data_IF_416316550085
#
_entry.id   IF_416316550085
#
_cell.length_a   1.000
_cell.length_b   1.000
_cell.length_c   1.000
_cell.angle_alpha   90.00
_cell.angle_beta   90.00
_cell.angle_gamma   90.00
#
_symmetry.space_group_name_H-M   'P 1'
#
loop_
_entity.id
_entity.type
_entity.pdbx_description
1 polymer ?
#
# COMPACT_ATOMS: atom_id res chain seq x y z
N UNK A 1 -54.31 -0.81 12.54
CA UNK A 1 -53.55 -1.19 11.36
C UNK A 1 -52.33 -0.19 11.46
N UNK A 2 -51.36 -1.15 11.60
CA UNK A 2 -49.98 -0.31 12.06
C UNK A 2 -49.10 -1.23 11.67
N UNK A 3 -48.70 -1.78 10.57
CA UNK A 3 -47.65 -2.65 10.12
C UNK A 3 -46.54 -1.80 9.73
N UNK A 4 -45.36 -2.17 10.41
CA UNK A 4 -44.23 -1.77 10.62
C UNK A 4 -43.47 -1.33 8.74
N UNK A 5 -43.10 0.05 9.17
CA UNK A 5 -42.36 0.73 7.67
C UNK A 5 -40.87 -0.22 7.83
N UNK A 6 -40.09 -0.51 8.80
CA UNK A 6 -39.02 -0.99 8.76
C UNK A 6 -38.89 -3.09 8.09
N UNK A 7 -39.67 -3.17 7.73
CA UNK A 7 -40.13 -4.73 7.19
C UNK A 7 -39.15 -4.12 5.35
N UNK A 8 -39.33 -3.21 4.84
CA UNK A 8 -39.20 -3.25 3.28
C UNK A 8 -37.75 -3.17 2.74
N UNK A 9 -36.89 -2.33 3.81
CA UNK A 9 -35.28 -1.73 3.60
C UNK A 9 -34.46 -3.10 3.80
N UNK A 10 -35.03 -4.32 4.54
CA UNK A 10 -34.16 -5.00 4.57
C UNK A 10 -34.12 -6.57 3.91
N UNK A 11 -35.22 -6.51 2.75
CA UNK A 11 -35.48 -7.41 1.50
C UNK A 11 -34.53 -7.21 0.57
N UNK A 12 -34.71 -5.94 0.39
CA UNK A 12 -33.24 -5.18 -1.39
C UNK A 12 -31.84 -5.55 -0.72
N UNK A 13 -31.33 -5.90 0.52
CA UNK A 13 -30.25 -6.18 0.75
C UNK A 13 -29.72 -7.58 0.57
N UNK A 14 -30.83 -8.32 0.77
CA UNK A 14 -30.24 -10.08 0.36
C UNK A 14 -30.85 -10.37 -0.89
N UNK A 15 -31.22 -9.75 -1.78
CA UNK A 15 -31.64 -9.85 -3.23
C UNK A 15 -30.36 -9.60 -3.40
N UNK A 16 -29.90 -8.55 -3.40
CA UNK A 16 -28.34 -7.47 -3.92
C UNK A 16 -27.49 -8.74 -3.58
N UNK A 17 -27.26 -9.40 -2.27
CA UNK A 17 -26.33 -10.38 -2.34
C UNK A 17 -25.91 -11.79 -2.59
N UNK A 18 -27.63 -12.21 -3.05
CA UNK A 18 -27.93 -13.22 -3.47
C UNK A 18 -27.14 -13.17 -5.49
N UNK A 19 -27.38 -11.50 -5.87
CA UNK A 19 -27.10 -11.81 -7.23
C UNK A 19 -25.86 -11.67 -7.68
N UNK A 20 -24.85 -11.31 -6.86
CA UNK A 20 -23.39 -11.27 -7.00
C UNK A 20 -23.00 -12.30 -6.64
N UNK A 21 -23.54 -13.46 -5.68
CA UNK A 21 -22.64 -14.60 -5.91
C UNK A 21 -22.85 -15.64 -7.44
N UNK A 22 -23.81 -15.24 -7.94
CA UNK A 22 -24.22 -15.63 -9.14
C UNK A 22 -23.48 -15.89 -10.09
N UNK A 23 -22.58 -14.33 -10.38
CA UNK A 23 -21.48 -14.07 -11.56
C UNK A 23 -20.38 -14.53 -11.31
N UNK A 24 -20.16 -15.75 -9.86
CA UNK A 24 -18.30 -16.01 -9.93
C UNK A 24 -18.19 -17.16 -10.48
N UNK A 25 -18.75 -17.59 -11.96
CA UNK A 25 -18.86 -19.33 -12.03
C UNK A 25 -18.99 -19.16 -13.42
N UNK A 26 -18.59 -18.25 -14.29
CA UNK A 26 -18.72 -18.47 -15.74
C UNK A 26 -17.19 -17.51 -16.22
N UNK A 27 -15.88 -18.02 -15.73
CA UNK A 27 -14.48 -17.41 -16.87
C UNK A 27 -13.53 -18.36 -16.40
N UNK A 28 -14.27 -19.68 -17.87
CA UNK A 28 -13.58 -20.65 -18.19
C UNK A 28 -12.62 -19.71 -19.56
N UNK A 29 -11.14 -19.88 -19.19
CA UNK A 29 -10.38 -20.32 -20.29
C UNK A 29 -9.99 -19.58 -21.39
N UNK A 30 -9.09 -17.91 -21.24
CA UNK A 30 -8.76 -17.08 -22.69
C UNK A 30 -7.14 -18.20 -22.62
N UNK A 31 -6.55 -18.30 -24.04
CA UNK A 31 -5.34 -19.08 -24.46
C UNK A 31 -4.35 -17.85 -24.23
N UNK A 32 -3.10 -18.80 -23.88
CA UNK A 32 -2.04 -18.54 -23.96
C UNK A 32 -1.13 -16.57 -23.69
N UNK A 33 -0.90 -16.17 -22.99
CA UNK A 33 0.14 -15.15 -22.42
C UNK A 33 0.59 -16.19 -21.06
N UNK A 34 1.98 -16.35 -22.02
CA UNK A 34 3.45 -17.30 -20.69
C UNK A 34 3.28 -16.29 -19.72
N UNK A 35 2.39 -16.67 -18.34
CA UNK A 35 3.08 -16.12 -17.43
C UNK A 35 3.93 -15.96 -16.54
N UNK A 36 5.34 -14.97 -17.30
CA UNK A 36 6.52 -14.52 -16.87
C UNK A 36 6.33 -15.04 -15.21
N UNK A 37 6.93 -16.23 -15.48
CA UNK A 37 7.06 -16.20 -13.46
C UNK A 37 7.62 -15.30 -12.73
N UNK A 38 6.98 -14.51 -11.64
CA UNK A 38 7.87 -13.53 -11.65
C UNK A 38 7.95 -14.38 -10.19
N UNK A 39 9.34 -14.58 -9.85
CA UNK A 39 9.53 -15.73 -8.84
C UNK A 39 9.84 -15.07 -7.62
N UNK A 40 8.67 -15.29 -6.84
CA UNK A 40 8.05 -15.43 -5.38
C UNK A 40 9.32 -13.98 -4.51
N UNK A 41 10.26 -14.99 -4.34
CA UNK A 41 11.41 -14.65 -4.20
C UNK A 41 12.33 -13.21 -4.04
N UNK A 42 11.89 -12.54 -5.31
CA UNK A 42 12.61 -10.87 -5.53
C UNK A 42 11.57 -10.33 -5.09
N UNK A 43 10.17 -10.44 -4.86
CA UNK A 43 9.10 -9.58 -4.49
C UNK A 43 9.28 -9.79 -2.21
N UNK A 44 9.49 -10.97 -2.01
CA UNK A 44 10.22 -10.76 -0.98
C UNK A 44 11.45 -10.05 -0.33
N UNK A 45 12.21 -10.01 -1.09
CA UNK A 45 13.61 -9.21 -0.78
C UNK A 45 13.60 -7.85 -0.94
N UNK A 46 12.93 -7.57 -2.19
CA UNK A 46 12.63 -5.75 -2.30
C UNK A 46 11.51 -5.56 -0.96
N UNK A 47 10.82 -6.11 -0.53
CA UNK A 47 10.41 -5.87 0.73
C UNK A 47 10.92 -5.93 1.72
N UNK A 48 11.74 -6.72 2.20
CA UNK A 48 13.07 -6.51 2.95
C UNK A 48 13.67 -5.03 3.17
N UNK A 49 14.37 -4.69 1.70
CA UNK A 49 14.79 -3.32 1.74
C UNK A 49 14.40 -2.36 2.04
N UNK A 50 12.90 -2.62 1.38
CA UNK A 50 12.01 -1.39 2.03
C UNK A 50 11.81 -1.12 3.13
N UNK A 51 11.40 -2.41 4.02
CA UNK A 51 11.14 -2.08 5.41
C UNK A 51 12.66 -2.08 6.74
N UNK A 52 14.01 -2.34 5.77
CA UNK A 52 14.86 -1.92 6.22
C UNK A 52 15.26 -0.19 6.09
N UNK A 53 15.12 0.51 5.04
CA UNK A 53 14.81 1.88 5.14
C UNK A 53 13.60 2.15 5.91
N UNK A 54 12.21 2.14 5.62
CA UNK A 54 11.63 2.25 6.38
C UNK A 54 11.91 2.46 7.74
N UNK A 55 12.25 1.19 8.73
CA UNK A 55 13.11 1.14 10.29
C UNK A 55 13.54 2.00 10.49
N UNK A 56 14.81 2.53 9.72
CA UNK A 56 15.75 3.37 9.84
C UNK A 56 14.98 4.96 9.79
N UNK A 57 14.74 5.03 8.89
CA UNK A 57 14.06 6.48 8.47
C UNK A 57 12.83 6.91 9.61
N UNK A 58 12.20 6.35 9.58
CA UNK A 58 10.72 6.45 10.91
C UNK A 58 11.29 6.03 12.43
N UNK A 59 12.36 5.84 12.56
CA UNK A 59 12.51 6.06 13.76
C UNK A 59 12.12 7.20 14.50
N UNK A 60 11.74 7.78 15.73
CA UNK A 60 11.98 9.10 16.17
C UNK A 60 12.63 9.97 16.77
N UNK A 61 14.25 9.56 16.56
CA UNK A 61 15.15 10.27 16.51
C UNK A 61 15.68 11.00 15.59
N UNK A 62 14.90 10.27 14.17
CA UNK A 62 14.98 11.01 12.65
C UNK A 62 14.07 12.51 12.53
N UNK A 63 12.91 12.77 13.58
CA UNK A 63 12.19 13.18 12.83
C UNK A 63 10.80 12.94 12.32
N UNK A 64 10.95 11.98 11.34
CA UNK A 64 10.28 11.59 9.99
C UNK A 64 8.88 10.89 10.23
N UNK A 65 8.17 11.01 11.11
CA UNK A 65 7.43 10.57 11.65
C UNK A 65 5.67 11.07 11.07
N UNK A 66 5.93 11.82 10.74
CA UNK A 66 4.80 12.85 10.01
C UNK A 66 4.95 12.57 8.71
N UNK A 67 6.12 11.76 8.05
CA UNK A 67 6.36 11.35 6.37
C UNK A 67 4.98 10.47 6.01
N UNK A 68 4.93 11.02 4.96
CA UNK A 68 3.96 9.82 4.45
C UNK A 68 4.57 8.41 4.53
N UNK A 69 5.47 7.71 4.13
CA UNK A 69 6.04 6.66 4.21
C UNK A 69 6.14 6.06 5.76
N UNK A 70 6.57 6.87 6.89
CA UNK A 70 6.41 6.56 8.07
C UNK A 70 5.04 6.76 8.82
N UNK A 71 3.88 7.25 8.27
CA UNK A 71 2.32 7.08 8.63
C UNK A 71 1.90 5.70 8.60
N UNK A 72 2.09 5.07 7.59
CA UNK A 72 1.44 4.06 6.86
C UNK A 72 2.55 2.90 8.00
N UNK A 73 3.94 2.99 7.40
CA UNK A 73 4.78 2.11 8.44
C UNK A 73 3.82 1.92 9.61
N UNK A 74 3.74 3.03 10.40
CA UNK A 74 3.38 3.27 11.77
C UNK A 74 1.95 2.46 11.88
N UNK A 75 0.90 2.86 10.98
CA UNK A 75 0.15 1.86 11.33
C UNK A 75 0.09 0.40 10.80
N UNK A 76 0.54 0.16 9.94
CA UNK A 76 0.86 -1.77 10.07
C UNK A 76 1.74 -2.38 10.95
N UNK A 77 2.25 -1.11 11.47
CA UNK A 77 3.36 -2.17 12.65
C UNK A 77 1.83 -2.40 13.99
N UNK A 78 0.98 -0.87 14.26
CA UNK A 78 0.67 -1.09 14.95
C UNK A 78 -0.81 -1.83 14.99
N UNK A 79 -1.30 -2.04 13.51
CA UNK A 79 -2.43 -3.35 13.16
C UNK A 79 -2.03 -4.85 13.25
N UNK A 80 -0.64 -5.05 12.95
CA UNK A 80 0.28 -5.95 13.52
C UNK A 80 0.36 -6.63 14.61
N UNK A 81 0.88 -5.90 15.65
CA UNK A 81 0.79 -5.98 17.28
C UNK A 81 -0.29 -6.01 17.84
N UNK A 82 -1.57 -5.30 17.28
CA UNK A 82 -2.88 -5.71 18.22
C UNK A 82 -2.99 -6.99 17.69
N UNK A 83 -3.94 -7.77 18.95
CA UNK A 83 -3.98 -9.48 19.22
C UNK A 83 -5.30 -9.30 19.14
N UNK A 84 -6.78 -8.50 18.79
CA UNK A 84 -7.48 -8.84 19.39
C UNK A 84 -8.19 -8.36 18.18
N UNK A 85 -9.56 -8.38 18.04
CA UNK A 85 -10.66 -7.87 16.53
C UNK A 85 -11.04 -6.70 16.85
N UNK A 86 -11.39 -6.55 18.18
CA UNK A 86 -12.13 -5.14 18.55
C UNK A 86 -10.52 -3.87 18.38
N UNK A 87 -9.30 -3.86 18.72
CA UNK A 87 -8.62 -3.22 18.39
C UNK A 87 -7.83 -2.81 17.33
N UNK A 88 -8.20 -4.48 16.40
CA UNK A 88 -7.75 -4.15 15.23
C UNK A 88 -8.97 -3.11 14.34
N UNK A 89 -10.31 -3.37 14.63
CA UNK A 89 -11.15 -2.64 14.06
C UNK A 89 -10.93 -1.11 14.14
N UNK A 90 -10.75 -0.60 15.69
CA UNK A 90 -10.51 0.41 15.99
C UNK A 90 -8.93 1.62 15.24
N UNK A 91 -8.05 0.57 14.95
CA UNK A 91 -7.04 1.36 14.28
C UNK A 91 -7.74 1.34 12.68
N UNK A 92 -8.07 0.66 12.23
CA UNK A 92 -8.71 0.31 10.62
C UNK A 92 -9.42 1.73 10.52
N UNK A 93 -10.23 1.58 11.79
CA UNK A 93 -11.67 2.99 11.11
C UNK A 93 -10.86 4.02 11.83
N UNK A 94 -9.55 4.22 12.60
CA UNK A 94 -9.01 5.51 12.32
C UNK A 94 -8.13 5.54 11.39
N UNK A 95 -7.76 4.75 10.67
CA UNK A 95 -7.24 4.97 9.32
C UNK A 95 -7.57 5.68 8.32
N UNK A 96 -9.27 5.02 7.99
CA UNK A 96 -10.23 5.03 7.23
C UNK A 96 -10.45 6.56 7.16
N UNK A 97 -10.59 7.18 8.78
CA UNK A 97 -11.41 8.42 9.06
C UNK A 97 -10.08 9.90 8.23
N UNK A 98 -8.42 8.97 8.23
CA UNK A 98 -7.46 10.04 7.74
C UNK A 98 -7.28 9.63 6.02
N UNK A 99 -8.11 9.24 5.68
CA UNK A 99 -8.22 9.09 3.96
C UNK A 99 -8.47 10.38 3.40
N UNK A 100 -7.87 10.51 2.19
CA UNK A 100 -8.59 11.70 1.54
C UNK A 100 -9.83 11.18 1.08
N UNK A 101 -11.26 12.21 0.98
CA UNK A 101 -12.44 11.49 0.70
C UNK A 101 -12.26 11.42 -0.96
N UNK A 102 -12.20 12.57 -1.56
CA UNK A 102 -12.22 12.66 -3.07
C UNK A 102 -11.03 11.94 -3.98
N UNK A 103 -11.54 11.78 -5.08
CA UNK A 103 -10.74 11.02 -6.18
C UNK A 103 -9.14 11.91 -6.50
N UNK A 104 -9.32 13.22 -6.96
CA UNK A 104 -8.19 13.80 -6.90
C UNK A 104 -7.39 14.48 -5.89
N UNK A 105 -7.82 14.55 -4.44
CA UNK A 105 -7.35 13.90 -3.33
C UNK A 105 -6.68 12.86 -2.92
N UNK A 106 -7.15 11.95 -3.39
CA UNK A 106 -6.14 10.36 -3.39
C UNK A 106 -5.19 9.92 -4.18
N UNK A 107 -5.01 10.95 -5.56
CA UNK A 107 -4.00 10.97 -6.45
C UNK A 107 -2.90 11.74 -6.26
N UNK A 108 -3.09 13.38 -5.23
CA UNK A 108 -2.53 13.70 -4.81
C UNK A 108 -1.49 13.33 -3.54
N UNK A 109 -2.40 12.26 -2.67
CA UNK A 109 -1.51 11.91 -1.96
C UNK A 109 -1.22 10.71 -2.18
N UNK A 110 -0.91 9.83 -3.06
CA UNK A 110 -0.30 9.16 -4.13
C UNK A 110 0.79 9.49 -4.55
N UNK A 111 1.14 10.52 -5.12
CA UNK A 111 1.84 11.28 -5.64
C UNK A 111 2.75 11.72 -4.06
N UNK A 112 2.57 12.15 -3.09
CA UNK A 112 3.15 12.93 -1.89
C UNK A 112 3.72 11.28 -1.41
N UNK A 113 2.81 9.94 -1.36
CA UNK A 113 3.46 9.14 -0.34
C UNK A 113 4.86 8.97 -1.26
N UNK A 114 4.51 8.61 -3.29
CA UNK A 114 5.86 8.38 -3.79
C UNK A 114 6.74 9.27 -3.56
N UNK A 115 6.58 10.59 -3.50
CA UNK A 115 7.69 11.76 -3.33
C UNK A 115 8.54 10.91 -1.80
N UNK A 116 7.74 11.09 -0.70
CA UNK A 116 8.38 10.48 0.42
C UNK A 116 8.91 9.46 0.38
N UNK A 117 8.70 8.38 -0.08
CA UNK A 117 9.47 6.86 -0.49
C UNK A 117 10.69 7.30 -1.34
N UNK A 118 10.99 8.29 -2.18
CA UNK A 118 11.98 8.61 -2.98
C UNK A 118 12.95 9.50 -1.99
N UNK A 119 12.43 10.55 -1.00
CA UNK A 119 12.67 11.14 -0.32
C UNK A 119 13.74 10.32 0.87
N UNK A 120 13.01 8.77 1.34
CA UNK A 120 13.46 8.26 2.16
C UNK A 120 14.68 7.49 1.66
N UNK A 121 14.78 6.89 0.34
CA UNK A 121 15.77 6.19 -0.36
C UNK A 121 17.32 7.06 -0.59
N UNK A 122 16.69 8.22 -1.27
CA UNK A 122 17.67 9.06 -1.57
C UNK A 122 18.50 9.51 0.43
N UNK A 123 17.88 9.69 1.28
CA UNK A 123 18.10 10.28 2.50
C UNK A 123 18.99 9.14 2.67
N UNK A 124 18.80 7.86 2.83
CA UNK A 124 19.25 6.33 3.21
C UNK A 124 20.38 6.31 2.49
N UNK A 125 20.47 6.44 1.11
CA UNK A 125 21.66 5.78 0.39
C UNK A 125 22.34 7.36 0.42
N UNK A 126 22.42 8.62 0.80
CA UNK A 126 23.10 9.35 0.67
C UNK A 126 24.13 9.52 2.40
N UNK A 127 23.76 8.28 3.31
CA UNK A 127 24.64 8.10 4.45
C UNK A 127 26.20 7.62 3.62
N UNK A 128 27.41 8.28 4.57
CA UNK A 128 28.49 7.50 4.07
C UNK A 128 28.86 5.67 4.16
N UNK A 129 27.83 5.60 5.18
CA UNK A 129 28.10 4.31 5.70
C UNK A 129 26.67 3.79 6.08
N UNK A 130 25.65 3.36 5.07
CA UNK A 130 24.40 2.76 5.71
C UNK A 130 24.57 1.43 5.96
N UNK A 131 23.50 1.01 6.98
CA UNK A 131 23.88 -0.30 7.73
C UNK A 131 23.24 -1.72 6.84
N UNK A 132 22.54 -1.32 6.01
CA UNK A 132 22.53 -1.61 4.89
C UNK A 132 22.66 -1.34 3.73
N UNK A 133 24.02 -1.40 2.77
CA UNK A 133 24.49 -1.20 1.65
C UNK A 133 24.04 -2.02 0.82
N UNK A 134 23.16 -3.06 0.40
CA UNK A 134 22.28 -3.31 -0.19
C UNK A 134 21.29 -2.80 -1.04
N UNK A 135 20.72 -1.69 -0.19
CA UNK A 135 19.44 -1.04 -0.64
C UNK A 135 19.46 -0.56 -1.58
N UNK A 136 21.15 0.31 -1.58
CA UNK A 136 21.87 1.29 -2.28
C UNK A 136 21.97 0.55 -3.82
N UNK A 137 22.60 -0.78 -3.58
CA UNK A 137 23.09 -1.13 -4.99
C UNK A 137 22.03 -2.26 -5.55
N UNK A 138 20.99 -2.07 -4.94
CA UNK A 138 19.60 -2.81 -5.27
C UNK A 138 18.86 -2.29 -6.64
N UNK A 139 18.97 -2.74 -8.23
CA UNK A 139 18.29 -2.62 -9.18
C UNK A 139 17.52 -2.05 -9.37
N UNK A 140 16.57 -2.10 -8.65
CA UNK A 140 14.78 -2.15 -8.80
C UNK A 140 14.57 -0.84 -8.04
N UNK A 141 15.19 -0.27 -6.95
CA UNK A 141 15.07 0.39 -6.14
C UNK A 141 15.83 2.25 -6.95
N UNK A 142 17.36 1.47 -7.23
CA UNK A 142 17.44 2.60 -8.36
C UNK A 142 17.21 2.92 -9.50
N UNK A 143 16.55 1.97 -10.05
CA UNK A 143 15.48 2.34 -11.70
C UNK A 143 14.40 2.89 -11.06
N UNK A 144 13.53 2.69 -10.16
CA UNK A 144 12.68 3.25 -9.43
C UNK A 144 12.70 4.83 -8.84
N UNK A 145 14.27 4.84 -8.58
CA UNK A 145 14.58 6.25 -8.28
C UNK A 145 14.93 7.21 -8.96
N UNK A 146 15.51 6.53 -10.33
CA UNK A 146 15.88 7.64 -11.70
C UNK A 146 14.99 7.59 -12.09
N UNK A 147 13.95 6.66 -12.59
CA UNK A 147 12.03 7.14 -13.17
C UNK A 147 11.39 8.50 -12.29
N UNK A 148 11.52 8.24 -11.37
CA UNK A 148 11.30 9.00 -10.09
C UNK A 148 12.11 10.93 -10.44
N UNK A 149 12.92 10.72 -10.70
CA UNK A 149 14.69 12.06 -11.38
C UNK A 149 13.96 12.56 -12.62
N UNK A 150 13.40 11.54 -13.38
CA UNK A 150 12.59 11.91 -14.67
C UNK A 150 14.41 11.51 -15.36
N UNK A 151 15.38 10.61 -14.85
CA UNK A 151 16.31 10.12 -15.72
C UNK A 151 16.04 8.47 -16.14
N UNK A 152 14.87 7.96 -15.81
CA UNK A 152 14.74 6.96 -16.28
C UNK A 152 14.42 6.42 -17.54
N UNK A 153 14.52 5.69 -18.75
CA UNK A 153 14.02 5.14 -19.92
C UNK A 153 12.35 5.81 -19.88
N UNK A 154 12.14 6.14 -21.28
CA UNK A 154 10.68 6.88 -21.50
C UNK A 154 10.16 5.51 -21.81
N UNK A 155 9.29 5.33 -21.81
CA UNK A 155 8.16 4.31 -21.63
C UNK A 155 7.96 4.34 -23.67
N UNK A 156 7.87 3.57 -24.52
CA UNK A 156 7.38 4.01 -25.88
C UNK A 156 5.72 4.34 -25.64
N UNK A 157 5.95 5.58 -26.50
CA UNK A 157 4.63 6.01 -26.21
C UNK A 157 3.58 5.08 -27.50
#
# INVERSE_FOLDING_TARGET
RLICAACSEMRSLQVLLLLCMLLAVAVGQLPGTVAKKTTRDSATTLGKLRLMMLKWFCSDEKGNLKERPCINYTFMTRLRSAKDAATRKAIIAERMRSLPPGDEERKESAQQSRSGYMKMYHTYCAQPAPEHPEVCSNLTLKKAYAMFQGKGPKAPG
#
